data_IF_113523055452
#
_entry.id   IF_113523055452
#
_cell.length_a   1.000
_cell.length_b   1.000
_cell.length_c   1.000
_cell.angle_alpha   90.00
_cell.angle_beta   90.00
_cell.angle_gamma   90.00
#
_symmetry.space_group_name_H-M   'P 1'
#
loop_
_entity.id
_entity.type
_entity.pdbx_description
1 polymer ?
#
# COMPACT_ATOMS: atom_id res chain seq x y z
N UNK A 1 -24.97 13.84 -62.85
CA UNK A 1 -25.72 15.27 -62.62
C UNK A 1 -26.64 14.75 -61.05
N UNK A 2 -26.64 15.96 -60.42
CA UNK A 2 -27.65 15.81 -59.27
C UNK A 2 -28.64 14.21 -58.77
N UNK A 3 -28.26 14.86 -57.41
CA UNK A 3 -29.12 13.98 -56.09
C UNK A 3 -30.82 13.86 -56.09
N UNK A 4 -31.30 13.06 -55.81
CA UNK A 4 -32.91 13.81 -54.98
C UNK A 4 -33.12 12.12 -54.66
N UNK A 5 -33.21 12.61 -52.82
CA UNK A 5 -34.30 11.43 -52.10
C UNK A 5 -35.61 11.54 -52.22
N UNK A 6 -36.70 10.82 -51.49
CA UNK A 6 -37.33 10.48 -50.56
C UNK A 6 -38.00 9.17 -50.46
N UNK A 7 -37.98 8.39 -49.36
CA UNK A 7 -38.68 8.18 -48.25
C UNK A 7 -40.00 7.64 -48.57
N UNK A 8 -40.71 6.61 -47.97
CA UNK A 8 -41.78 6.02 -47.53
C UNK A 8 -41.39 4.59 -47.64
N UNK A 9 -41.37 3.74 -46.31
CA UNK A 9 -42.06 3.62 -45.10
C UNK A 9 -43.76 2.46 -45.78
N UNK A 10 -44.35 1.51 -45.39
CA UNK A 10 -44.01 1.00 -44.28
C UNK A 10 -45.44 -0.08 -44.67
N UNK A 11 -45.16 -1.51 -44.17
CA UNK A 11 -45.36 -2.47 -43.31
C UNK A 11 -45.71 -3.64 -43.73
N UNK A 12 -45.38 -4.45 -43.27
CA UNK A 12 -45.75 -6.42 -43.22
C UNK A 12 -45.01 -7.01 -42.58
N UNK A 13 -44.75 -7.44 -41.44
CA UNK A 13 -45.29 -8.18 -40.61
C UNK A 13 -45.35 -9.32 -40.81
N UNK A 14 -44.80 -10.35 -40.93
CA UNK A 14 -44.62 -11.66 -40.95
C UNK A 14 -43.05 -12.41 -39.66
N UNK A 15 -44.16 -12.48 -38.41
CA UNK A 15 -43.15 -12.88 -37.48
C UNK A 15 -42.28 -14.51 -37.90
N UNK A 16 -40.93 -14.12 -37.69
CA UNK A 16 -40.06 -15.06 -37.51
C UNK A 16 -38.75 -14.76 -36.62
N UNK A 17 -39.30 -16.12 -35.59
CA UNK A 17 -38.92 -16.14 -34.09
C UNK A 17 -37.38 -16.61 -34.91
N UNK A 18 -36.43 -15.81 -34.79
CA UNK A 18 -34.68 -16.14 -34.47
C UNK A 18 -34.16 -15.83 -32.97
N UNK A 19 -34.90 -16.99 -32.62
CA UNK A 19 -33.82 -17.35 -31.46
C UNK A 19 -32.57 -17.24 -31.95
N UNK A 20 -31.85 -15.87 -31.04
CA UNK A 20 -30.61 -15.71 -30.98
C UNK A 20 -30.42 -16.55 -29.57
N UNK A 21 -29.47 -17.66 -29.82
CA UNK A 21 -29.03 -18.35 -28.85
C UNK A 21 -27.88 -17.46 -28.64
N UNK A 22 -28.46 -16.52 -27.31
CA UNK A 22 -27.37 -16.11 -26.90
C UNK A 22 -26.22 -16.63 -26.35
N UNK A 23 -24.68 -16.80 -26.87
CA UNK A 23 -23.92 -17.48 -25.98
C UNK A 23 -23.75 -16.59 -24.70
N UNK A 24 -23.90 -16.94 -23.33
CA UNK A 24 -23.50 -16.63 -22.31
C UNK A 24 -22.12 -17.14 -22.13
N UNK A 25 -21.48 -16.45 -22.74
CA UNK A 25 -20.18 -16.37 -21.46
C UNK A 25 -20.84 -15.70 -20.40
N UNK A 26 -20.63 -16.55 -19.22
CA UNK A 26 -20.97 -15.81 -17.39
C UNK A 26 -19.11 -15.45 -17.66
N UNK A 27 -18.65 -14.54 -18.09
CA UNK A 27 -17.62 -13.86 -17.80
C UNK A 27 -18.21 -13.15 -15.72
N UNK A 28 -17.51 -14.59 -15.63
CA UNK A 28 -17.28 -14.39 -13.84
C UNK A 28 -16.08 -13.34 -13.75
N UNK A 29 -16.86 -11.74 -13.88
CA UNK A 29 -16.29 -10.47 -13.45
C UNK A 29 -15.41 -11.19 -11.93
N UNK A 30 -14.69 -11.22 -11.38
CA UNK A 30 -14.36 -11.59 -9.94
C UNK A 30 -14.01 -10.13 -9.42
N UNK A 31 -15.14 -9.97 -8.28
CA UNK A 31 -15.34 -8.55 -7.72
C UNK A 31 -13.73 -8.71 -6.87
N UNK A 32 -12.42 -8.35 -8.04
CA UNK A 32 -11.45 -7.39 -7.08
C UNK A 32 -11.37 -6.34 -6.14
N UNK A 33 -11.82 -7.39 -4.94
CA UNK A 33 -11.84 -6.35 -3.38
C UNK A 33 -10.89 -5.06 -3.41
N UNK A 34 -11.37 -4.22 -3.16
CA UNK A 34 -10.44 -2.75 -2.98
C UNK A 34 -9.32 -2.80 -2.90
N UNK A 35 -8.39 -2.83 -3.97
CA UNK A 35 -7.17 -2.74 -3.57
C UNK A 35 -6.75 -1.71 -2.25
N UNK A 36 -6.27 -2.58 -1.11
CA UNK A 36 -6.34 -1.83 -0.15
C UNK A 36 -4.76 -0.88 -0.32
N UNK A 37 -5.33 0.34 -0.99
CA UNK A 37 -4.03 1.55 -0.76
C UNK A 37 -3.39 1.24 0.25
N UNK A 38 -2.12 1.45 -0.08
CA UNK A 38 -0.68 1.20 0.97
C UNK A 38 -0.71 3.12 1.23
N UNK A 39 -1.19 3.27 2.01
CA UNK A 39 -1.68 4.57 2.74
C UNK A 39 -0.67 4.06 3.70
N UNK A 40 0.10 5.50 3.84
CA UNK A 40 1.62 5.93 4.54
C UNK A 40 0.78 6.63 5.71
N UNK A 41 1.51 5.60 6.55
CA UNK A 41 1.34 6.42 8.31
C UNK A 41 1.99 7.00 9.05
N UNK A 42 2.25 8.29 9.39
CA UNK A 42 2.99 8.74 10.51
C UNK A 42 2.89 8.42 11.72
N UNK A 43 3.95 7.63 12.55
CA UNK A 43 4.09 7.56 13.57
C UNK A 43 5.04 7.86 14.14
N UNK A 44 5.18 8.27 15.45
CA UNK A 44 6.29 8.64 16.56
C UNK A 44 6.06 7.77 17.70
N UNK A 45 7.55 6.74 17.76
CA UNK A 45 7.69 5.90 18.52
C UNK A 45 8.89 6.41 19.77
N UNK A 46 8.94 6.10 20.73
CA UNK A 46 9.36 6.57 22.25
C UNK A 46 10.35 5.20 21.97
N UNK A 47 11.38 5.80 22.05
CA UNK A 47 12.90 4.71 22.08
C UNK A 47 13.72 5.17 23.12
N UNK A 48 13.18 5.83 24.13
CA UNK A 48 14.21 6.18 25.27
C UNK A 48 14.57 4.85 26.40
N UNK A 49 13.57 4.20 26.37
CA UNK A 49 13.43 2.82 27.09
C UNK A 49 14.60 1.51 26.60
N UNK A 50 15.01 2.19 25.07
CA UNK A 50 15.67 1.09 24.47
C UNK A 50 16.98 0.98 24.65
N UNK A 51 17.22 -0.17 24.86
CA UNK A 51 19.45 -0.39 25.60
C UNK A 51 20.17 -0.99 24.18
N UNK A 52 20.00 1.09 22.87
CA UNK A 52 20.41 0.66 21.92
C UNK A 52 21.96 1.46 22.44
N UNK A 53 22.55 0.91 22.82
CA UNK A 53 23.91 1.53 23.03
C UNK A 53 25.39 1.49 22.50
N UNK A 54 25.96 2.78 22.05
CA UNK A 54 27.19 2.34 21.43
C UNK A 54 28.26 1.91 22.81
N UNK A 55 29.37 1.57 21.94
CA UNK A 55 30.61 1.48 23.35
C UNK A 55 31.29 2.54 23.74
N UNK A 56 30.54 3.79 23.52
CA UNK A 56 31.48 4.77 23.56
C UNK A 56 31.04 5.71 24.31
N UNK A 57 29.57 6.08 23.61
CA UNK A 57 28.52 7.13 23.84
C UNK A 57 27.21 7.02 23.83
N UNK A 58 26.61 6.53 24.57
CA UNK A 58 25.19 6.73 25.26
C UNK A 58 24.14 6.09 23.86
N UNK A 59 22.79 6.22 23.64
CA UNK A 59 21.94 5.93 23.13
C UNK A 59 22.50 6.15 21.30
N UNK A 60 22.07 5.38 20.44
CA UNK A 60 22.32 5.68 19.26
C UNK A 60 21.32 5.82 17.86
N UNK A 61 21.19 6.52 17.72
CA UNK A 61 19.14 6.13 16.53
C UNK A 61 20.03 5.75 15.09
N UNK A 62 21.33 5.47 14.71
CA UNK A 62 21.46 5.37 13.57
C UNK A 62 21.80 3.89 13.55
N UNK A 63 22.14 3.56 14.53
CA UNK A 63 22.35 1.63 15.25
C UNK A 63 20.64 1.13 15.10
N UNK A 64 20.18 1.81 15.81
CA UNK A 64 18.12 1.63 15.32
C UNK A 64 17.71 1.80 14.32
N UNK A 65 17.80 2.60 13.43
CA UNK A 65 17.85 3.40 12.35
C UNK A 65 17.87 2.48 11.29
N UNK A 66 18.99 1.79 11.42
CA UNK A 66 19.64 0.81 10.42
C UNK A 66 19.35 -0.47 10.71
N UNK A 67 19.50 -0.89 11.97
CA UNK A 67 18.39 -1.93 12.22
C UNK A 67 17.14 -2.02 11.43
N UNK A 68 16.05 -0.96 11.93
CA UNK A 68 14.63 -1.41 11.44
C UNK A 68 14.97 -1.49 10.02
N UNK A 69 15.15 -0.31 9.25
CA UNK A 69 15.55 -0.72 7.47
C UNK A 69 16.09 -1.95 7.42
N UNK A 70 17.22 -2.50 7.79
CA UNK A 70 17.65 -4.14 7.72
C UNK A 70 16.41 -5.20 8.11
N UNK A 71 15.44 -5.06 9.22
CA UNK A 71 14.36 -6.04 9.14
C UNK A 71 12.84 -5.89 9.19
N UNK A 72 12.97 -4.41 8.46
CA UNK A 72 11.69 -4.33 8.17
C UNK A 72 11.48 -3.82 7.07
N UNK A 73 10.74 -5.26 6.24
CA UNK A 73 10.58 -4.51 4.58
C UNK A 73 11.53 -4.06 3.52
N UNK A 74 13.23 -4.06 3.60
CA UNK A 74 14.32 -3.38 3.52
C UNK A 74 14.34 -2.26 1.95
N UNK A 75 13.50 -2.92 1.17
CA UNK A 75 13.18 -2.34 0.02
C UNK A 75 11.74 -1.21 -0.26
N UNK A 76 11.36 -1.06 0.98
CA UNK A 76 10.27 -0.22 1.09
C UNK A 76 10.52 1.37 1.50
N UNK A 77 11.80 1.29 2.27
CA UNK A 77 12.31 2.34 2.72
C UNK A 77 13.44 3.49 1.12
N UNK A 78 13.68 4.60 1.13
CA UNK A 78 13.70 5.60 0.29
C UNK A 78 15.33 5.63 -0.18
N UNK A 79 16.04 4.75 0.95
CA UNK A 79 17.34 4.65 0.63
C UNK A 79 17.48 3.06 -0.74
N UNK A 80 16.32 2.43 -0.69
CA UNK A 80 16.42 1.21 -1.84
C UNK A 80 15.42 2.14 -2.55
N UNK A 81 14.80 3.04 -2.74
CA UNK A 81 14.07 3.67 -3.56
C UNK A 81 12.51 3.19 -3.27
N UNK A 82 12.48 3.12 -2.26
CA UNK A 82 10.90 2.76 -1.48
C UNK A 82 10.24 4.39 -1.28
N UNK A 83 8.97 4.42 -1.06
CA UNK A 83 8.36 5.36 -0.28
C UNK A 83 8.24 6.18 1.68
N UNK A 84 8.58 4.28 2.40
CA UNK A 84 8.66 4.54 3.55
C UNK A 84 9.75 5.43 3.95
N UNK A 85 9.92 6.75 4.92
CA UNK A 85 11.04 7.46 5.59
C UNK A 85 10.66 7.22 6.98
N UNK A 86 11.92 7.58 7.62
CA UNK A 86 12.38 7.24 8.98
C UNK A 86 13.60 8.62 9.44
N UNK A 87 12.88 9.59 10.82
CA UNK A 87 13.94 10.53 11.18
C UNK A 87 13.95 10.12 12.63
N UNK A 88 15.57 10.71 13.24
CA UNK A 88 15.08 10.98 14.36
C UNK A 88 14.25 12.12 15.13
N UNK A 89 14.11 12.52 16.01
CA UNK A 89 13.75 13.08 17.27
C UNK A 89 14.51 13.12 18.46
N UNK A 90 15.43 14.31 18.81
CA UNK A 90 16.62 14.06 19.77
C UNK A 90 15.76 14.30 21.08
N UNK A 91 15.01 15.42 20.74
CA UNK A 91 14.70 16.48 22.34
C UNK A 91 14.00 15.69 22.74
N UNK A 92 13.40 14.66 22.48
CA UNK A 92 12.79 13.84 23.38
C UNK A 92 11.97 11.90 22.96
N UNK A 93 13.82 11.76 22.39
CA UNK A 93 14.34 10.47 22.25
C UNK A 93 13.19 9.70 21.48
N UNK A 94 12.98 9.82 20.35
CA UNK A 94 11.93 9.75 19.50
C UNK A 94 11.97 9.00 18.62
N UNK A 95 11.75 8.35 17.34
CA UNK A 95 11.69 8.12 16.26
C UNK A 95 10.42 8.65 15.14
N UNK A 96 10.96 9.34 14.83
CA UNK A 96 9.36 9.40 13.62
C UNK A 96 9.46 8.79 12.21
N UNK A 97 8.57 8.07 12.18
CA UNK A 97 8.60 6.82 10.91
C UNK A 97 7.10 7.00 10.23
N UNK A 98 7.00 7.08 8.59
CA UNK A 98 6.10 7.38 7.86
C UNK A 98 6.15 5.96 7.29
N UNK A 99 5.03 4.99 7.14
CA UNK A 99 5.65 3.52 6.35
C UNK A 99 4.04 3.17 6.68
N UNK A 100 3.88 2.12 5.95
CA UNK A 100 2.73 1.16 5.66
C UNK A 100 2.29 0.38 6.89
N UNK A 101 0.74 0.72 7.23
CA UNK A 101 0.00 -0.26 8.45
C UNK A 101 0.85 -1.32 8.83
N UNK A 102 1.53 -2.22 8.23
CA UNK A 102 1.69 -3.47 7.84
C UNK A 102 3.35 -3.55 8.36
N UNK A 103 3.95 -2.59 8.04
CA UNK A 103 5.38 -1.93 8.41
C UNK A 103 5.21 -1.13 9.57
N UNK A 104 4.30 -0.77 10.43
CA UNK A 104 3.97 -0.53 12.04
C UNK A 104 4.07 -1.47 12.77
N UNK A 105 3.33 -2.74 12.32
CA UNK A 105 2.72 -3.40 13.13
C UNK A 105 4.31 -4.30 12.89
N UNK A 106 5.05 -4.70 11.89
CA UNK A 106 6.64 -5.05 11.83
C UNK A 106 7.62 -4.19 12.96
N UNK A 107 7.33 -3.15 12.64
CA UNK A 107 8.36 -2.11 13.55
C UNK A 107 8.30 -2.39 15.01
N UNK A 108 6.64 -2.50 15.93
CA UNK A 108 6.27 -2.36 17.00
C UNK A 108 6.38 -3.79 17.72
N UNK A 109 7.08 -4.69 17.16
CA UNK A 109 7.08 -5.81 17.88
C UNK A 109 8.30 -6.15 17.71
N UNK A 110 9.11 -5.37 16.31
CA UNK A 110 10.71 -5.31 16.80
C UNK A 110 11.25 -4.41 18.12
N UNK A 111 10.86 -3.42 18.48
CA UNK A 111 10.68 -2.69 19.53
C UNK A 111 9.87 -3.16 20.67
N UNK A 112 9.27 -3.90 20.81
CA UNK A 112 8.73 -5.08 22.05
C UNK A 112 10.15 -5.49 22.27
N UNK A 113 10.37 -6.72 21.30
CA UNK A 113 11.47 -7.71 21.53
C UNK A 113 12.51 -7.09 22.34
N UNK A 114 12.94 -6.15 22.17
CA UNK A 114 13.96 -5.19 22.70
C UNK A 114 13.94 -4.82 23.58
N UNK A 115 12.29 -4.35 24.27
CA UNK A 115 12.02 -4.43 25.95
C UNK A 115 12.19 -5.57 26.93
N UNK A 116 11.59 -6.64 25.88
CA UNK A 116 11.57 -7.94 26.98
C UNK A 116 12.91 -8.71 26.81
N UNK A 117 14.00 -8.11 26.50
CA UNK A 117 15.25 -8.97 26.27
C UNK A 117 16.27 -8.02 27.52
N UNK A 118 15.55 -7.06 28.50
CA UNK A 118 16.32 -6.69 29.80
C UNK A 118 15.72 -7.48 30.84
#
# INVERSE_FOLDING_TARGET
MRKVYVAACILTLALGCFFVAGVQAADKSEVKQPVKQDVLVTTVYKVYDLPVYTRTKGFSFDLLMTLIQKSVSPKDWEAKGGKSTMAPYPQNLSLIISTTSNNHKKIAKLLERFRESE
#
